data_IF_300168844230
#
_entry.id   IF_300168844230
#
_cell.length_a   1.000
_cell.length_b   1.000
_cell.length_c   1.000
_cell.angle_alpha   90.00
_cell.angle_beta   90.00
_cell.angle_gamma   90.00
#
_symmetry.space_group_name_H-M   'P 1'
#
loop_
_entity.id
_entity.type
_entity.pdbx_description
1 polymer ?
#
# COMPACT_ATOMS: atom_id res chain seq x y z
N UNK A 1 2.12 9.05 -77.02
CA UNK A 1 1.90 9.46 -75.40
C UNK A 1 1.40 10.32 -74.85
N UNK A 2 -0.38 10.36 -75.30
CA UNK A 2 -1.23 11.70 -74.70
C UNK A 2 -0.99 12.15 -73.63
N UNK A 3 -0.50 13.81 -73.66
CA UNK A 3 -0.29 14.59 -72.48
C UNK A 3 -1.76 14.26 -71.13
N UNK A 4 -2.45 13.33 -71.71
CA UNK A 4 -3.89 13.85 -70.73
C UNK A 4 -3.73 12.52 -69.87
N UNK A 5 -2.91 11.46 -70.28
CA UNK A 5 -3.22 10.15 -69.90
C UNK A 5 -2.01 10.13 -68.46
N UNK A 6 -1.12 11.13 -68.27
CA UNK A 6 -0.07 11.56 -67.20
C UNK A 6 -0.95 12.51 -66.15
N UNK A 7 -1.68 13.08 -66.55
CA UNK A 7 -2.17 13.72 -65.61
C UNK A 7 -3.11 13.09 -64.67
N UNK A 8 -3.71 11.60 -65.38
CA UNK A 8 -4.92 11.13 -64.48
C UNK A 8 -3.96 10.01 -62.90
N UNK A 9 -2.38 9.72 -63.46
CA UNK A 9 -2.26 8.82 -62.95
C UNK A 9 -1.12 9.40 -61.70
N UNK A 10 -0.96 10.73 -62.01
CA UNK A 10 -0.41 11.57 -60.54
C UNK A 10 -1.68 12.07 -59.61
N UNK A 11 -3.13 12.19 -60.35
CA UNK A 11 -4.19 12.38 -59.29
C UNK A 11 -4.37 11.32 -58.44
N UNK A 12 -3.67 10.00 -58.70
CA UNK A 12 -4.69 8.87 -57.72
C UNK A 12 -3.64 8.31 -57.12
N UNK A 13 -2.50 8.83 -56.74
CA UNK A 13 -1.48 8.22 -56.20
C UNK A 13 -0.97 9.05 -54.45
N UNK A 14 -2.10 10.67 -54.53
CA UNK A 14 -1.79 11.33 -53.52
C UNK A 14 -3.24 10.88 -52.36
N UNK A 15 -3.79 10.36 -53.25
CA UNK A 15 -5.30 10.09 -51.84
C UNK A 15 -5.34 8.92 -50.99
N UNK A 16 -4.03 8.31 -51.72
CA UNK A 16 -3.99 6.99 -50.82
C UNK A 16 -3.09 7.20 -49.31
N UNK A 17 -2.88 8.62 -48.79
CA UNK A 17 -1.49 8.52 -47.56
C UNK A 17 -2.40 9.50 -46.94
N UNK A 18 -3.32 8.78 -46.07
CA UNK A 18 -3.48 9.88 -45.10
C UNK A 18 -4.83 8.89 -43.86
N UNK A 19 -4.91 8.53 -43.19
CA UNK A 19 -5.10 7.79 -42.01
C UNK A 19 -4.32 6.69 -41.63
N UNK A 20 -3.29 7.14 -41.53
CA UNK A 20 -3.17 6.23 -39.87
C UNK A 20 -3.59 6.79 -38.69
N UNK A 21 -4.36 6.54 -37.91
CA UNK A 21 -5.29 6.22 -36.76
C UNK A 21 -4.46 6.21 -36.21
N UNK A 22 -3.48 6.87 -35.64
CA UNK A 22 -2.81 6.55 -34.35
C UNK A 22 -3.85 6.55 -33.62
N UNK A 23 -4.53 5.17 -32.68
CA UNK A 23 -4.98 4.97 -31.80
C UNK A 23 -4.14 5.10 -30.64
N UNK A 24 -3.61 6.30 -30.12
CA UNK A 24 -3.17 6.91 -28.81
C UNK A 24 -3.84 6.10 -27.89
N UNK A 25 -4.03 4.54 -27.59
CA UNK A 25 -4.47 3.99 -26.13
C UNK A 25 -3.84 5.15 -24.70
N UNK A 26 -4.98 5.68 -24.70
CA UNK A 26 -5.31 6.47 -23.27
C UNK A 26 -5.07 5.45 -22.08
N UNK A 27 -3.65 4.58 -22.11
CA UNK A 27 -3.86 4.59 -20.43
C UNK A 27 -3.97 5.34 -19.62
N UNK A 28 -5.51 5.22 -19.34
CA UNK A 28 -6.02 5.99 -18.29
C UNK A 28 -4.99 4.96 -17.04
N UNK A 29 -3.81 6.03 -16.80
CA UNK A 29 -3.17 5.60 -15.58
C UNK A 29 -4.24 5.34 -14.14
N UNK A 30 -4.85 3.86 -13.62
CA UNK A 30 -5.58 3.43 -12.68
C UNK A 30 -4.91 4.67 -11.44
N UNK A 31 -5.86 5.59 -10.82
CA UNK A 31 -5.30 6.84 -10.19
C UNK A 31 -5.24 5.34 -8.46
N UNK A 32 -4.13 5.01 -7.97
CA UNK A 32 -3.79 4.39 -6.89
C UNK A 32 -4.01 5.04 -5.82
N UNK A 33 -5.69 5.39 -5.71
CA UNK A 33 -5.65 5.85 -4.54
C UNK A 33 -5.31 5.21 -2.69
N UNK A 34 -5.09 5.11 -2.04
CA UNK A 34 -4.84 4.54 -0.80
C UNK A 34 -6.54 3.97 -0.32
N UNK A 35 -6.96 2.84 -0.24
CA UNK A 35 -8.52 2.36 0.62
C UNK A 35 -8.36 3.81 1.66
N UNK A 36 -9.66 3.74 1.91
CA UNK A 36 -10.56 4.59 3.06
C UNK A 36 -9.90 3.68 4.34
N UNK A 37 -10.78 2.82 4.31
CA UNK A 37 -10.63 1.46 4.94
C UNK A 37 -9.95 0.27 4.75
N UNK A 38 -8.85 -0.21 5.15
CA UNK A 38 -7.73 -1.15 5.06
C UNK A 38 -8.19 -2.56 5.95
N UNK A 39 -8.77 -3.44 5.69
CA UNK A 39 -8.91 -4.58 6.06
C UNK A 39 -7.32 -5.87 6.68
N UNK A 40 -7.42 -5.58 7.82
CA UNK A 40 -5.88 -5.95 8.36
C UNK A 40 -6.17 -7.47 8.49
N UNK A 41 -6.26 -8.05 7.45
CA UNK A 41 -5.73 -9.26 7.45
C UNK A 41 -4.66 -9.69 6.33
N UNK A 42 -3.74 -10.84 7.15
CA UNK A 42 -2.61 -11.22 6.42
C UNK A 42 -2.65 -12.57 6.69
N UNK A 43 -2.71 -13.49 5.35
CA UNK A 43 -2.95 -15.23 5.98
C UNK A 43 -1.31 -15.49 5.44
N UNK A 44 -0.22 -14.72 5.12
CA UNK A 44 1.12 -15.30 5.08
C UNK A 44 1.54 -15.29 6.43
N UNK A 45 1.09 -14.12 7.20
CA UNK A 45 1.70 -14.11 8.80
C UNK A 45 0.55 -15.24 9.72
N UNK A 46 -0.45 -15.03 9.59
CA UNK A 46 -1.74 -16.39 10.32
C UNK A 46 -2.47 -16.52 9.40
N UNK A 47 -2.23 -18.00 8.97
CA UNK A 47 -3.31 -18.74 8.00
C UNK A 47 -4.67 -18.83 9.18
N UNK A 48 -4.64 -18.84 10.19
CA UNK A 48 -5.42 -18.95 11.00
C UNK A 48 -5.77 -17.30 12.00
N UNK A 49 -6.98 -16.92 11.78
CA UNK A 49 -7.17 -15.78 12.93
C UNK A 49 -7.61 -16.09 14.14
N UNK A 50 -7.18 -15.82 15.39
CA UNK A 50 -8.09 -16.27 16.42
C UNK A 50 -8.66 -14.79 16.99
N UNK A 51 -8.35 -13.61 16.52
CA UNK A 51 -9.04 -12.58 16.97
C UNK A 51 -9.78 -12.15 16.02
N UNK A 52 -10.84 -11.35 15.70
CA UNK A 52 -11.72 -10.34 15.01
C UNK A 52 -10.79 -9.55 14.24
N UNK A 53 -10.68 -9.86 12.90
CA UNK A 53 -10.25 -8.70 11.73
C UNK A 53 -10.36 -7.40 12.41
N UNK A 54 -9.40 -6.59 12.27
CA UNK A 54 -9.23 -5.14 12.42
C UNK A 54 -9.53 -4.60 10.79
N UNK A 55 -10.58 -3.74 10.62
CA UNK A 55 -10.83 -2.72 10.15
C UNK A 55 -9.87 -1.07 10.29
N UNK A 56 -8.82 -0.90 9.85
CA UNK A 56 -8.10 0.44 9.80
C UNK A 56 -8.51 1.26 9.21
N UNK A 57 -9.17 2.59 9.45
CA UNK A 57 -9.72 3.75 9.33
C UNK A 57 -8.36 4.80 8.85
N UNK A 58 -8.22 4.48 7.93
CA UNK A 58 -6.90 4.79 6.45
C UNK A 58 -6.86 6.36 6.77
N UNK A 59 -8.65 6.45 5.84
CA UNK A 59 -8.52 7.59 5.90
C UNK A 59 -8.90 9.16 7.25
N UNK A 60 -9.33 8.62 8.21
CA UNK A 60 -9.71 8.99 9.52
C UNK A 60 -8.34 9.27 9.87
N UNK A 61 -7.50 8.15 9.76
CA UNK A 61 -6.00 8.45 10.20
C UNK A 61 -5.42 9.78 9.34
N UNK A 62 -5.21 10.23 7.84
CA UNK A 62 -4.36 10.36 6.86
C UNK A 62 -5.03 11.78 6.81
N UNK A 63 -6.66 12.21 6.85
CA UNK A 63 -7.48 13.48 6.98
C UNK A 63 -7.65 14.20 8.15
N UNK A 64 -8.33 13.11 8.87
CA UNK A 64 -8.91 14.15 10.31
C UNK A 64 -7.98 14.30 11.31
N UNK A 65 -6.53 13.00 11.49
CA UNK A 65 -5.79 13.30 12.14
C UNK A 65 -4.48 14.08 11.77
N UNK A 66 -4.83 14.75 10.61
CA UNK A 66 -3.60 15.21 9.74
C UNK A 66 -1.93 14.44 9.82
N UNK A 67 -2.03 13.13 9.92
CA UNK A 67 -0.85 12.43 10.05
C UNK A 67 -0.34 12.55 9.03
N UNK A 68 1.01 12.85 8.64
CA UNK A 68 1.79 12.42 7.56
C UNK A 68 1.64 11.24 7.14
N UNK A 69 2.18 10.74 5.77
CA UNK A 69 1.90 9.20 5.31
C UNK A 69 3.32 8.54 5.98
N UNK A 70 5.05 9.05 6.10
CA UNK A 70 5.83 8.89 6.92
C UNK A 70 5.71 8.82 8.21
N UNK A 71 4.56 9.10 9.37
CA UNK A 71 4.03 8.35 10.14
C UNK A 71 4.22 7.10 10.23
N UNK A 72 3.31 6.31 9.03
CA UNK A 72 3.65 4.91 9.20
C UNK A 72 3.89 3.85 8.53
N UNK A 73 4.46 4.94 7.65
CA UNK A 73 5.25 4.30 5.96
C UNK A 73 6.62 4.69 6.34
N UNK A 74 7.61 3.82 5.76
CA UNK A 74 9.02 3.73 6.40
C UNK A 74 9.54 2.90 5.41
N UNK A 75 11.14 3.19 5.03
CA UNK A 75 12.01 2.68 4.13
C UNK A 75 12.67 1.34 4.74
N UNK A 76 12.86 0.34 4.19
CA UNK A 76 13.79 -0.67 4.98
C UNK A 76 14.86 -0.70 6.25
N UNK A 77 14.75 0.40 6.21
CA UNK A 77 16.09 1.08 7.12
C UNK A 77 15.02 1.93 8.20
N UNK A 78 13.52 1.65 8.49
CA UNK A 78 13.04 2.28 9.35
C UNK A 78 13.05 3.55 9.47
N UNK A 79 13.60 4.31 8.19
CA UNK A 79 13.01 5.56 7.83
C UNK A 79 11.89 6.40 7.05
N UNK A 80 11.35 7.34 8.24
CA UNK A 80 10.40 7.77 7.11
C UNK A 80 10.09 8.34 5.66
N UNK A 81 9.19 7.55 5.15
CA UNK A 81 9.01 8.34 3.78
C UNK A 81 8.07 9.28 3.81
N UNK A 82 8.90 10.96 4.07
CA UNK A 82 8.48 12.24 4.18
C UNK A 82 8.18 12.72 2.44
N UNK A 83 8.09 12.02 1.34
CA UNK A 83 7.90 12.70 0.50
C UNK A 83 6.67 11.85 -0.29
N UNK A 84 6.15 10.70 0.67
CA UNK A 84 5.17 10.06 -0.05
C UNK A 84 3.64 11.09 0.19
N UNK A 85 2.57 10.76 -0.79
CA UNK A 85 1.76 11.47 -1.03
C UNK A 85 0.10 10.24 -1.27
N UNK A 86 -0.94 10.39 -1.12
CA UNK A 86 -1.97 9.94 -1.42
C UNK A 86 -1.99 8.71 -2.50
N UNK A 87 -2.33 8.26 -2.86
CA UNK A 87 -2.17 7.26 -3.89
C UNK A 87 -0.58 6.79 -4.54
N UNK A 88 0.41 7.26 -4.05
CA UNK A 88 1.71 6.61 -4.61
C UNK A 88 1.81 5.28 -3.33
N UNK A 89 2.46 4.01 -4.10
CA UNK A 89 2.77 2.83 -4.35
C UNK A 89 3.42 2.69 -2.81
N UNK A 90 2.52 2.09 -1.97
CA UNK A 90 3.80 1.83 -0.95
C UNK A 90 3.89 0.22 -0.78
N UNK A 91 5.09 -0.49 -0.03
CA UNK A 91 5.95 -1.29 0.14
C UNK A 91 4.34 -1.75 1.13
N UNK A 92 3.88 -3.40 1.10
CA UNK A 92 3.19 -3.91 2.28
C UNK A 92 3.92 -3.73 3.74
N UNK A 93 3.50 -3.68 4.96
CA UNK A 93 4.54 -4.18 6.19
C UNK A 93 5.76 -5.49 5.96
N UNK A 94 4.04 -6.62 5.50
CA UNK A 94 4.65 -8.14 5.08
C UNK A 94 5.92 -7.83 4.50
N UNK A 95 6.47 -7.37 3.48
CA UNK A 95 7.33 -7.71 2.59
C UNK A 95 8.28 -7.50 3.49
N UNK A 96 8.69 -6.76 4.79
CA UNK A 96 10.04 -6.63 5.63
C UNK A 96 9.70 -7.06 6.72
N UNK A 97 8.39 -7.17 7.39
CA UNK A 97 8.21 -7.79 8.93
C UNK A 97 7.60 -9.01 8.44
N UNK A 98 8.72 -10.56 7.59
CA UNK A 98 7.79 -11.51 7.38
C UNK A 98 7.81 -12.16 7.99
N UNK A 99 8.70 -12.77 9.19
CA UNK A 99 7.87 -13.64 10.10
C UNK A 99 6.45 -14.15 10.69
N UNK A 100 6.06 -15.58 10.33
CA UNK A 100 4.91 -15.92 10.75
C UNK A 100 4.63 -15.56 12.27
N UNK A 101 3.18 -15.52 12.46
CA UNK A 101 2.80 -15.45 14.50
C UNK A 101 3.45 -14.72 14.90
N UNK A 102 3.57 -15.23 16.34
CA UNK A 102 3.91 -14.29 17.36
C UNK A 102 5.44 -14.07 18.08
N UNK A 103 5.62 -13.35 18.22
CA UNK A 103 7.03 -13.17 19.04
C UNK A 103 7.15 -13.68 20.24
N UNK A 104 8.25 -14.68 20.57
CA UNK A 104 8.02 -15.05 22.09
C UNK A 104 9.41 -14.37 22.73
N UNK A 105 9.67 -13.92 23.57
CA UNK A 105 10.01 -13.32 24.37
C UNK A 105 10.72 -14.54 25.07
N UNK A 106 12.41 -14.77 24.55
CA UNK A 106 13.24 -15.40 25.72
C UNK A 106 13.57 -14.05 26.89
N UNK A 107 13.79 -14.63 27.49
CA UNK A 107 14.16 -14.60 29.34
C UNK A 107 15.68 -13.56 29.07
N UNK A 108 16.60 -14.60 28.42
CA UNK A 108 17.73 -13.81 28.07
C UNK A 108 17.98 -12.81 27.70
N UNK A 109 17.82 -12.44 26.93
CA UNK A 109 17.40 -10.98 25.77
C UNK A 109 17.09 -9.57 26.67
N UNK A 110 17.64 -8.90 26.18
CA UNK A 110 18.14 -7.48 26.85
C UNK A 110 16.73 -6.84 26.20
N UNK A 111 15.98 -5.83 26.40
CA UNK A 111 14.97 -4.86 26.12
C UNK A 111 15.13 -4.40 24.68
N UNK A 112 16.25 -3.70 24.19
CA UNK A 112 16.68 -3.58 23.02
C UNK A 112 16.74 -4.61 21.88
N UNK A 113 17.28 -6.06 22.18
CA UNK A 113 17.38 -7.38 21.26
C UNK A 113 16.39 -7.52 21.58
N UNK A 114 15.03 -7.47 22.24
CA UNK A 114 13.78 -7.65 22.14
C UNK A 114 13.05 -7.16 21.12
N UNK A 115 12.92 -5.63 21.45
CA UNK A 115 12.31 -4.58 20.56
C UNK A 115 12.72 -5.30 19.10
N UNK A 116 14.12 -5.07 19.09
CA UNK A 116 14.60 -5.76 17.31
C UNK A 116 13.90 -7.02 16.69
N UNK A 117 14.18 -7.91 17.47
CA UNK A 117 13.46 -9.53 17.19
C UNK A 117 11.89 -9.07 17.13
N UNK A 118 11.29 -8.58 17.94
CA UNK A 118 9.37 -8.51 17.66
C UNK A 118 9.40 -7.57 16.19
N UNK A 119 10.13 -6.85 15.75
CA UNK A 119 10.14 -5.92 14.84
C UNK A 119 10.37 -6.53 13.48
N UNK A 120 10.81 -8.09 13.35
CA UNK A 120 10.97 -9.20 12.31
C UNK A 120 9.62 -9.93 12.49
N UNK A 121 8.52 -9.90 12.83
CA UNK A 121 7.30 -10.07 13.08
C UNK A 121 6.27 -9.54 12.46
N UNK A 122 5.46 -9.77 11.43
CA UNK A 122 4.52 -9.04 11.01
C UNK A 122 3.43 -8.52 12.75
N UNK A 123 3.11 -9.49 13.11
CA UNK A 123 2.77 -9.54 14.20
C UNK A 123 2.82 -7.83 15.54
N UNK A 124 4.64 -8.12 15.97
CA UNK A 124 5.28 -7.20 16.53
C UNK A 124 5.03 -5.44 15.64
N UNK A 125 5.65 -5.48 14.16
CA UNK A 125 5.64 -4.55 13.41
C UNK A 125 3.69 -3.37 13.80
N UNK A 126 3.66 -4.52 13.40
CA UNK A 126 1.81 -3.54 13.52
C UNK A 126 1.03 -3.36 14.75
N UNK A 127 1.60 -4.42 15.94
CA UNK A 127 1.27 -3.86 17.06
C UNK A 127 1.93 -2.49 17.69
N UNK A 128 3.41 -2.26 17.26
CA UNK A 128 3.92 -1.04 17.60
C UNK A 128 3.48 0.12 16.82
N UNK A 129 3.95 -0.03 15.50
CA UNK A 129 3.53 0.77 15.04
C UNK A 129 1.56 1.76 15.52
N UNK A 130 0.72 0.65 15.91
CA UNK A 130 -0.40 1.54 16.12
C UNK A 130 -0.26 1.83 17.35
N UNK A 131 -0.35 1.04 18.69
CA UNK A 131 -0.34 0.65 19.96
C UNK A 131 0.65 2.10 20.25
N UNK A 132 2.05 2.07 20.03
CA UNK A 132 3.30 3.16 20.40
C UNK A 132 2.77 4.63 20.19
N UNK A 133 1.97 4.70 18.80
CA UNK A 133 1.25 5.98 18.65
C UNK A 133 0.25 6.82 19.58
N UNK A 134 -1.20 5.36 19.56
CA UNK A 134 -2.31 5.47 20.70
C UNK A 134 -1.96 5.93 21.83
N UNK A 135 -0.85 4.94 22.60
CA UNK A 135 -0.10 5.04 24.23
C UNK A 135 0.10 6.95 23.95
N UNK A 136 0.86 7.73 23.16
CA UNK A 136 1.27 9.03 22.97
C UNK A 136 -0.23 9.50 22.88
N UNK A 137 -1.18 9.23 22.46
CA UNK A 137 -2.11 10.58 21.59
C UNK A 137 -3.25 10.03 22.33
N UNK A 138 -3.65 9.30 23.01
CA UNK A 138 -4.91 8.78 24.10
C UNK A 138 -6.02 7.55 23.11
N UNK A 139 -5.49 6.93 22.18
CA UNK A 139 -6.09 6.04 21.21
C UNK A 139 -6.12 4.79 21.79
N UNK A 140 -6.90 3.80 21.74
CA UNK A 140 -7.04 2.27 21.47
C UNK A 140 -5.73 1.81 21.90
N UNK A 141 -5.71 1.14 22.78
CA UNK A 141 -4.79 0.56 23.18
C UNK A 141 -5.07 -1.13 23.84
N UNK A 142 -6.57 -1.57 23.88
CA UNK A 142 -7.23 -3.02 24.40
C UNK A 142 -6.81 -3.71 23.43
N UNK A 143 -6.75 -4.89 23.63
CA UNK A 143 -6.86 -5.88 22.21
C UNK A 143 -8.64 -5.74 21.18
N UNK A 144 -9.40 -5.92 22.60
CA UNK A 144 -11.10 -5.71 21.95
C UNK A 144 -11.35 -4.10 21.17
N UNK A 145 -10.32 -3.31 21.64
CA UNK A 145 -10.88 -1.93 21.61
C UNK A 145 -10.30 -1.91 19.87
N UNK A 146 -9.22 -2.54 19.26
CA UNK A 146 -9.24 -2.86 17.71
C UNK A 146 -9.53 -4.31 17.15
N UNK A 147 -9.88 -5.44 17.68
CA UNK A 147 -10.25 -6.65 17.44
C UNK A 147 -11.48 -7.03 18.37
N UNK A 148 -12.14 -6.73 16.69
CA UNK A 148 -13.79 -7.13 17.40
C UNK A 148 -13.54 -8.99 18.00
N UNK A 149 -14.86 -8.86 18.43
CA UNK A 149 -15.22 -10.19 18.61
C UNK A 149 -15.37 -11.08 18.07
N UNK A 150 -14.85 -12.61 17.59
CA UNK A 150 -15.19 -13.16 16.54
C UNK A 150 -16.66 -13.87 16.88
N UNK A 151 -17.28 -13.48 15.78
CA UNK A 151 -18.69 -13.53 15.58
C UNK A 151 -18.86 -14.97 15.50
N UNK A 152 -19.56 -15.92 16.51
CA UNK A 152 -19.85 -17.19 16.58
C UNK A 152 -20.72 -17.68 15.44
#
# INVERSE_FOLDING_TARGET
>A
MNKSVKRVLVGLFVAGMGMVLLAAGIHAAEECSAPDVITMKNEKAFPQHRMGIVEFDHKTHAEEYDLTCGRCHHDENGKPLTGLKDGDPVQECIACHDKPGRPRRDQSMSPEEWQTEQLKYYYGAIHENCMGCHKEKGGPTRCTECHPRPQQ
#
